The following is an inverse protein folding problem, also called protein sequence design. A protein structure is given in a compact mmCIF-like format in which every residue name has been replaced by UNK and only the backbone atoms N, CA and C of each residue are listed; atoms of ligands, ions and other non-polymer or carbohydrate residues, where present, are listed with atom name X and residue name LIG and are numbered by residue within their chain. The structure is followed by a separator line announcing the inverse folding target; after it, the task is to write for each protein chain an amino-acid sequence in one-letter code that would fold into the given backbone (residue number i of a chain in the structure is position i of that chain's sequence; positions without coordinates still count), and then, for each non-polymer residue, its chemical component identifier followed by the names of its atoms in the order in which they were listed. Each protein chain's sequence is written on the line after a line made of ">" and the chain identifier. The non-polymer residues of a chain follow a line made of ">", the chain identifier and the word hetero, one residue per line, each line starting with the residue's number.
data_IF_427883896171
#
_entry.id   IF_427883896171
#
_cell.length_a   1.000
_cell.length_b   1.000
_cell.length_c   1.000
_cell.angle_alpha   90.00
_cell.angle_beta   90.00
_cell.angle_gamma   90.00
#
_symmetry.space_group_name_H-M   'P 1'
#
loop_
_entity.id
_entity.type
_entity.pdbx_description
1 polymer ?
#
# COMPACT_ATOMS: atom_id res chain seq x y z
N UNK A 1 4.73 18.87 -10.59
CA UNK A 1 3.64 19.02 -10.80
C UNK A 1 2.73 18.20 -9.23
N UNK A 2 1.82 18.88 -8.02
CA UNK A 2 1.84 18.58 -6.92
C UNK A 2 0.44 17.39 -7.58
N UNK A 3 0.82 16.17 -6.67
CA UNK A 3 -0.08 14.96 -6.29
C UNK A 3 -1.05 15.61 -6.23
N UNK A 4 -2.88 14.82 -6.59
CA UNK A 4 -3.62 15.10 -6.56
C UNK A 4 -5.00 13.96 -6.43
N UNK A 5 -5.47 13.58 -5.66
CA UNK A 5 -6.16 12.29 -5.32
C UNK A 5 -7.72 13.09 -5.20
N UNK A 6 -8.55 12.54 -5.74
CA UNK A 6 -10.39 13.15 -4.87
C UNK A 6 -10.40 11.26 -4.87
N UNK A 7 -11.59 11.44 -3.91
CA UNK A 7 -12.19 10.70 -2.68
C UNK A 7 -14.18 10.73 -3.64
N UNK A 8 -14.11 9.49 -3.85
CA UNK A 8 -15.77 9.21 -4.02
C UNK A 8 -16.82 9.94 -3.12
N UNK A 9 -17.56 10.61 -3.23
CA UNK A 9 -18.79 11.24 -2.52
C UNK A 9 -19.84 9.78 -1.80
N UNK A 10 -19.69 8.30 -2.46
CA UNK A 10 -20.35 7.57 -2.21
C UNK A 10 -19.66 6.46 -1.15
N UNK A 11 -19.23 5.86 -1.17
CA UNK A 11 -17.19 5.62 -0.22
C UNK A 11 -16.04 6.00 -0.52
N UNK A 12 -15.70 6.63 0.78
CA UNK A 12 -14.38 7.67 0.63
C UNK A 12 -13.57 6.41 0.53
N UNK A 13 -13.03 5.35 0.90
CA UNK A 13 -12.36 4.47 0.60
C UNK A 13 -11.73 4.53 -1.43
N UNK A 14 -12.97 4.69 -2.10
CA UNK A 14 -12.69 4.60 -3.28
C UNK A 14 -12.33 5.94 -3.84
N UNK A 15 -11.33 5.85 -4.91
CA UNK A 15 -10.63 7.10 -5.77
C UNK A 15 -11.51 7.44 -6.92
N UNK A 16 -11.93 8.63 -6.91
CA UNK A 16 -12.99 9.16 -8.13
C UNK A 16 -12.39 9.97 -9.38
N UNK A 17 -10.92 10.73 -8.95
CA UNK A 17 -9.80 10.74 -9.86
C UNK A 17 -8.15 11.22 -8.89
N UNK A 18 -7.39 10.77 -10.20
CA UNK A 18 -6.15 11.76 -9.65
C UNK A 18 -5.41 11.82 -10.42
N UNK A 19 -4.08 12.39 -10.45
CA UNK A 19 -3.00 12.59 -11.45
C UNK A 19 -1.66 11.58 -11.59
N UNK A 20 -1.71 10.75 -10.39
CA UNK A 20 -0.45 9.80 -10.37
C UNK A 20 0.16 9.21 -11.34
N UNK A 21 -0.78 8.85 -12.47
CA UNK A 21 -0.52 7.91 -13.22
C UNK A 21 0.34 8.64 -14.71
N UNK A 22 0.30 10.12 -14.35
CA UNK A 22 0.98 11.30 -15.19
C UNK A 22 2.24 11.87 -14.58
N UNK A 23 2.52 11.53 -13.17
CA UNK A 23 3.78 11.96 -12.20
C UNK A 23 5.29 11.41 -12.96
N UNK A 24 5.94 12.05 -12.85
CA UNK A 24 7.15 11.60 -12.74
C UNK A 24 7.77 10.27 -12.00
N UNK A 25 7.05 10.17 -10.80
CA UNK A 25 7.49 8.80 -10.30
C UNK A 25 6.86 7.54 -10.75
N UNK A 26 5.52 7.89 -10.97
CA UNK A 26 4.20 6.99 -12.09
C UNK A 26 5.36 6.38 -13.16
N UNK A 27 6.35 7.30 -13.51
CA UNK A 27 6.55 6.81 -15.17
C UNK A 27 8.20 6.01 -14.86
N UNK A 28 8.74 6.73 -13.93
CA UNK A 28 9.91 5.78 -13.38
C UNK A 28 9.94 4.33 -12.75
N UNK A 29 8.09 3.67 -12.56
CA UNK A 29 7.69 2.79 -12.05
C UNK A 29 8.07 2.37 -10.55
N UNK A 30 7.78 4.23 -10.05
CA UNK A 30 7.49 4.25 -8.42
C UNK A 30 6.35 3.88 -8.25
N UNK A 31 5.35 3.32 -7.21
CA UNK A 31 4.48 3.04 -6.20
C UNK A 31 4.47 4.43 -5.47
N UNK A 32 3.17 4.46 -5.38
CA UNK A 32 2.54 5.76 -4.45
C UNK A 32 1.38 5.15 -3.43
N UNK A 33 1.59 5.73 -2.38
CA UNK A 33 0.54 4.90 -1.05
C UNK A 33 -0.13 6.60 -0.73
N UNK A 34 -1.22 6.03 -0.72
CA UNK A 34 -3.15 7.55 -0.33
C UNK A 34 -3.01 6.60 1.07
N UNK A 35 -3.08 7.33 1.97
CA UNK A 35 -4.43 6.57 3.37
C UNK A 35 -5.16 7.55 3.51
N UNK A 36 -6.39 6.82 3.32
CA UNK A 36 -7.79 7.33 3.23
C UNK A 36 -8.86 6.73 3.93
N UNK A 37 -9.35 6.99 5.26
CA UNK A 37 -10.58 6.06 5.75
C UNK A 37 -9.70 4.42 5.92
N UNK A 38 -8.57 4.77 6.48
CA UNK A 38 -7.00 3.54 7.10
C UNK A 38 -7.34 2.68 6.23
N UNK A 39 -7.91 2.89 4.62
CA UNK A 39 -7.34 1.92 3.31
C UNK A 39 -6.17 2.61 2.87
N UNK A 40 -4.97 1.85 2.94
CA UNK A 40 -3.77 1.90 2.19
C UNK A 40 -4.11 1.77 0.95
N UNK A 41 -4.17 2.34 0.09
CA UNK A 41 -4.36 2.62 -1.25
C UNK A 41 -2.90 3.07 -2.17
N UNK A 42 -2.28 1.50 -2.43
CA UNK A 42 -1.36 1.71 -3.43
C UNK A 42 -1.83 1.57 -4.63
N UNK A 43 -1.18 2.82 -5.28
CA UNK A 43 -1.27 3.41 -6.63
C UNK A 43 -0.67 2.61 -7.81
N UNK A 44 -0.10 1.92 -8.16
CA UNK A 44 0.48 0.52 -9.01
C UNK A 44 0.81 1.70 -10.46
N UNK A 45 1.81 2.18 -10.81
CA UNK A 45 2.45 2.53 -12.06
C UNK A 45 2.42 1.26 -13.19
N UNK A 46 2.17 1.58 -14.41
CA UNK A 46 1.63 1.00 -15.53
C UNK A 46 2.95 -0.23 -15.56
N UNK A 47 4.26 0.03 -15.66
CA UNK A 47 5.18 -0.87 -15.90
C UNK A 47 5.45 -1.91 -14.63
N UNK A 48 4.30 -1.77 -13.68
CA UNK A 48 4.50 -2.62 -12.32
C UNK A 48 2.89 -3.52 -12.33
N UNK A 49 2.17 -3.84 -13.57
CA UNK A 49 0.92 -4.59 -13.61
C UNK A 49 1.27 -5.85 -12.98
N UNK A 50 2.22 -6.44 -13.67
CA UNK A 50 2.63 -8.11 -13.52
C UNK A 50 2.31 -8.11 -11.94
N UNK A 51 2.34 -7.10 -10.72
CA UNK A 51 2.27 -7.61 -9.71
C UNK A 51 0.59 -8.52 -9.01
N UNK A 52 -0.07 -8.06 -9.82
CA UNK A 52 -1.62 -8.74 -9.67
C UNK A 52 -1.41 -10.26 -9.76
N UNK A 53 -0.19 -10.61 -10.58
CA UNK A 53 0.00 -12.22 -10.68
C UNK A 53 0.28 -12.75 -9.09
N UNK A 54 1.22 -11.49 -8.03
CA UNK A 54 1.35 -12.27 -6.88
C UNK A 54 -0.39 -11.81 -5.70
N UNK A 55 -1.42 -11.85 -5.96
CA UNK A 55 -2.34 -11.70 -5.89
C UNK A 55 -3.38 -12.68 -5.61
N UNK A 56 -2.91 -14.06 -5.97
CA UNK A 56 -3.38 -15.14 -5.78
C UNK A 56 -3.15 -16.26 -4.64
N UNK A 57 -3.72 -17.12 -3.53
CA UNK A 57 -3.68 -16.99 -2.76
C UNK A 57 -3.77 -15.74 -1.64
N UNK A 58 -3.18 -15.24 -1.77
CA UNK A 58 -3.41 -13.71 -0.51
C UNK A 58 -4.60 -13.76 0.55
N UNK A 59 -4.24 -14.14 1.77
CA UNK A 59 -5.67 -13.99 2.71
C UNK A 59 -5.95 -12.68 3.42
N UNK A 60 -4.61 -11.56 3.51
CA UNK A 60 -4.80 -10.46 4.11
C UNK A 60 -3.26 -9.63 3.96
N UNK A 61 -3.56 -8.54 4.08
CA UNK A 61 -1.78 -7.87 3.90
C UNK A 61 -1.39 -7.41 5.20
N UNK A 62 -0.20 -7.84 5.66
CA UNK A 62 0.72 -7.34 6.66
C UNK A 62 1.46 -5.80 6.04
N UNK A 63 1.11 -4.55 7.04
CA UNK A 63 1.56 -3.77 7.04
C UNK A 63 2.35 -3.34 8.04
N UNK A 64 3.95 -3.26 7.87
CA UNK A 64 5.06 -2.84 8.99
C UNK A 64 5.82 -1.93 8.40
N UNK A 65 5.21 -0.68 9.78
CA UNK A 65 6.24 0.69 9.51
C UNK A 65 7.10 0.38 9.56
N UNK A 66 8.43 0.66 9.55
CA UNK A 66 9.70 0.46 9.97
C UNK A 66 10.89 1.32 9.44
N UNK A 67 11.93 0.60 9.60
CA UNK A 67 13.22 1.64 8.73
C UNK A 67 13.64 0.49 7.72
N UNK A 68 13.88 0.99 6.52
CA UNK A 68 15.00 0.40 5.53
C UNK A 68 15.93 0.85 5.47
N UNK A 69 16.62 0.41 5.73
CA UNK A 69 18.29 0.98 6.37
C UNK A 69 18.28 2.22 7.38
N UNK A 70 18.72 3.21 6.54
CA UNK A 70 18.43 4.56 7.78
C UNK A 70 17.07 5.05 7.23
N UNK A 71 16.42 4.98 6.68
CA UNK A 71 14.74 5.54 5.72
C UNK A 71 13.89 5.12 6.57
N UNK A 72 13.03 5.49 7.26
CA UNK A 72 11.67 5.43 7.50
C UNK A 72 10.98 4.74 6.11
N UNK A 73 10.11 3.53 6.01
CA UNK A 73 9.19 3.11 5.31
C UNK A 73 8.19 2.27 5.65
N UNK A 74 7.22 1.90 4.83
CA UNK A 74 6.46 1.28 4.81
C UNK A 74 6.46 -0.48 4.24
N UNK A 75 6.44 -1.39 4.38
CA UNK A 75 6.05 -2.75 3.70
C UNK A 75 4.94 -3.39 3.86
N UNK A 76 4.57 -3.68 2.54
CA UNK A 76 3.47 -4.28 2.24
C UNK A 76 3.35 -5.86 1.79
N UNK A 77 3.70 -6.70 2.86
CA UNK A 77 3.23 -8.15 2.88
C UNK A 77 1.95 -8.92 2.47
N UNK A 78 2.08 -9.53 1.19
CA UNK A 78 0.85 -9.87 1.08
C UNK A 78 0.92 -11.39 1.18
N UNK A 79 0.06 -12.03 2.53
CA UNK A 79 0.09 -13.04 3.26
C UNK A 79 -0.57 -14.13 2.95
N UNK A 80 0.07 -15.07 2.13
CA UNK A 80 -0.28 -15.81 1.55
C UNK A 80 -0.63 -17.72 2.21
N UNK A 81 -0.05 -17.61 3.33
CA UNK A 81 0.55 -18.93 4.68
C UNK A 81 1.61 -19.46 3.97
N UNK A 82 2.70 -19.02 2.89
CA UNK A 82 3.31 -19.81 2.74
C UNK A 82 4.77 -19.07 3.20
N UNK A 83 5.69 -20.12 3.13
CA UNK A 83 7.43 -19.18 3.73
C UNK A 83 8.21 -18.52 2.70
N UNK A 84 7.21 -17.97 1.95
CA UNK A 84 8.04 -16.70 0.69
C UNK A 84 6.92 -16.12 0.50
N UNK A 85 6.55 -15.27 1.30
CA UNK A 85 5.15 -13.98 0.76
C UNK A 85 6.26 -12.91 0.26
N UNK A 86 5.02 -12.70 -0.74
CA UNK A 86 5.66 -11.27 -1.62
C UNK A 86 5.56 -10.43 -1.07
N UNK A 87 7.07 -9.23 -0.75
CA UNK A 87 6.45 -8.14 -0.27
C UNK A 87 6.62 -6.74 -1.12
N UNK A 88 6.31 -5.49 -0.60
CA UNK A 88 7.15 -4.46 -1.39
C UNK A 88 7.09 -3.33 -0.53
N UNK A 89 8.38 -2.70 -0.47
CA UNK A 89 8.58 -1.57 0.47
C UNK A 89 8.30 -0.41 -0.47
N UNK A 90 7.77 0.73 0.17
CA UNK A 90 7.87 2.37 -0.22
C UNK A 90 8.43 3.21 0.56
N UNK A 91 9.37 4.42 0.32
CA UNK A 91 10.04 4.96 1.47
C UNK A 91 8.74 6.58 1.37
N UNK A 92 9.59 7.53 2.25
CA UNK A 92 8.98 8.14 2.95
C UNK A 92 8.26 9.69 1.45
N UNK A 93 9.19 9.22 0.61
CA UNK A 93 8.57 10.05 -0.50
C UNK A 93 7.56 9.52 -1.66
N UNK A 94 6.84 8.40 -1.30
CA UNK A 94 6.27 7.73 -1.88
C UNK A 94 4.73 7.58 -1.07
N UNK A 95 5.17 7.92 0.34
CA UNK A 95 3.33 8.29 0.94
C UNK A 95 3.24 9.61 1.32
N UNK A 96 2.63 10.84 1.54
CA UNK A 96 2.27 11.96 2.05
C UNK A 96 2.25 11.33 3.57
N UNK A 97 1.26 10.67 4.15
CA UNK A 97 0.33 10.65 5.37
C UNK A 97 1.24 9.32 6.44
N UNK A 98 2.08 9.95 7.18
CA UNK A 98 2.46 9.07 8.41
C UNK A 98 1.14 8.01 8.80
N UNK A 99 1.20 6.81 8.50
CA UNK A 99 0.41 6.52 9.38
C UNK A 99 0.10 6.09 10.71
N UNK A 100 -0.61 5.95 11.70
CA UNK A 100 -0.52 6.44 13.28
C UNK A 100 -0.16 5.39 13.70
N UNK A 101 0.37 5.37 15.15
CA UNK A 101 0.97 4.12 15.44
C UNK A 101 -0.30 3.81 16.33
N UNK A 102 -0.84 4.18 17.03
CA UNK A 102 -2.39 3.95 17.66
C UNK A 102 -3.11 3.00 16.78
N UNK A 103 -2.91 3.08 15.27
CA UNK A 103 -3.73 1.86 14.38
C UNK A 103 -3.03 0.35 14.81
N UNK A 104 -2.19 -0.24 15.64
CA UNK A 104 -1.09 -1.06 15.90
C UNK A 104 -2.52 -1.93 16.39
N UNK A 105 -2.95 -3.26 15.90
CA UNK A 105 -3.96 -3.91 16.35
C UNK A 105 -5.40 -3.48 16.19
N UNK A 106 -5.80 -2.44 15.03
CA UNK A 106 -6.86 -1.95 14.84
C UNK A 106 -7.67 -3.37 13.96
N UNK A 107 -8.82 -3.70 13.58
CA UNK A 107 -9.41 -4.31 12.65
C UNK A 107 -9.74 -3.79 11.12
N UNK A 108 -10.14 -2.68 11.64
CA UNK A 108 -10.78 -1.96 10.60
C UNK A 108 -9.63 -1.44 9.42
N UNK A 109 -8.25 -1.99 9.28
CA UNK A 109 -7.53 -1.31 8.49
C UNK A 109 -7.73 -2.24 6.86
N UNK A 110 -7.32 -1.76 5.77
CA UNK A 110 -7.68 -2.01 4.51
C UNK A 110 -6.33 -1.85 4.00
N UNK A 111 -5.89 -2.93 2.76
CA UNK A 111 -5.24 -2.05 1.40
C UNK A 111 -5.63 -2.88 0.65
N UNK A 112 -5.43 -1.55 -0.34
CA UNK A 112 -6.05 -1.37 -1.59
C UNK A 112 -4.97 -1.16 -2.77
N UNK A 113 -5.62 -1.78 -3.78
CA UNK A 113 -4.14 -1.58 -4.89
C UNK A 113 -5.23 -1.28 -6.53
N UNK A 114 -4.33 -0.19 -7.08
CA UNK A 114 -5.06 0.82 -7.77
C UNK A 114 -4.76 0.76 -9.38
N UNK A 115 -5.33 1.03 -10.29
CA UNK A 115 -4.38 1.08 -11.75
C UNK A 115 -4.64 1.61 -12.01
N UNK A 116 -4.42 2.49 -13.42
CA UNK A 116 -4.67 3.72 -14.13
C UNK A 116 -6.27 3.47 -14.62
N UNK A 117 -6.62 4.88 -14.23
CA UNK A 117 -8.05 5.35 -14.65
C UNK A 117 -9.11 4.92 -13.58
N UNK A 118 -8.34 5.60 -12.46
CA UNK A 118 -8.52 5.07 -10.98
C UNK A 118 -9.29 3.59 -10.75
N UNK A 119 -9.28 2.61 -11.09
CA UNK A 119 -9.29 1.14 -11.05
C UNK A 119 -9.10 0.47 -9.92
N UNK A 120 -9.79 0.29 -8.64
CA UNK A 120 -9.61 -0.77 -8.27
C UNK A 120 -9.67 -2.42 -8.56
N UNK A 121 -8.13 -2.65 -8.30
CA UNK A 121 -7.73 -4.22 -8.73
C UNK A 121 -8.29 -4.73 -7.59
N UNK A 122 -7.81 -4.88 -6.43
CA UNK A 122 -8.22 -5.73 -5.40
C UNK A 122 -8.18 -5.05 -3.86
N UNK A 123 -9.23 -5.07 -3.02
CA UNK A 123 -8.98 -4.97 -1.62
C UNK A 123 -8.69 -5.91 -0.92
N UNK A 124 -8.11 -5.82 0.74
CA UNK A 124 -8.13 -6.73 1.73
C UNK A 124 -7.92 -6.20 2.81
N UNK A 125 -8.77 -7.18 3.86
CA UNK A 125 -8.39 -6.59 5.35
C UNK A 125 -6.88 -6.75 5.17
N UNK A 126 -6.09 -6.06 6.16
CA UNK A 126 -4.96 -5.72 6.63
C UNK A 126 -4.49 -5.78 8.24
N UNK A 127 -3.37 -6.23 8.41
CA UNK A 127 -3.06 -6.07 9.60
C UNK A 127 -1.58 -4.98 9.65
N UNK A 128 -1.48 -4.03 10.59
CA UNK A 128 -0.72 -3.20 10.72
C UNK A 128 -0.24 -2.97 11.97
N UNK A 129 1.12 -3.29 11.64
CA UNK A 129 2.54 -3.14 13.00
C UNK A 129 3.28 -2.02 13.15
N UNK A 130 4.49 -1.65 13.89
CA UNK A 130 5.79 -1.35 13.83
C UNK A 130 6.52 -2.76 13.77
N UNK A 131 7.61 -2.23 13.04
CA UNK A 131 9.08 -2.96 12.99
C UNK A 131 10.08 -2.26 13.49
N UNK A 132 11.24 -2.49 13.75
CA UNK A 132 12.76 -1.76 14.04
C UNK A 132 13.55 -2.14 12.95
N UNK A 133 13.17 -3.07 11.80
CA UNK A 133 14.26 -3.52 10.48
C UNK A 133 12.81 -3.81 9.57
N UNK A 134 13.55 -3.37 8.20
CA UNK A 134 12.42 -3.73 7.22
C UNK A 134 13.56 -5.04 5.75
N UNK A 135 13.39 -6.07 5.50
CA UNK A 135 12.10 -6.38 5.69
C UNK A 135 11.89 -7.26 6.81
N UNK A 136 9.94 -7.18 7.27
CA UNK A 136 10.07 -7.63 8.42
C UNK A 136 8.81 -8.82 7.72
N UNK A 137 9.26 -10.01 7.24
CA UNK A 137 8.42 -10.95 6.57
C UNK A 137 7.57 -12.12 7.59
N UNK A 138 7.87 -12.25 8.97
CA UNK A 138 7.31 -12.73 9.79
C UNK A 138 5.42 -12.70 9.91
N UNK A 139 4.98 -14.05 9.65
CA UNK A 139 3.49 -13.42 10.27
C UNK A 139 2.67 -13.20 11.22
N UNK A 140 1.56 -12.48 11.25
CA UNK A 140 1.08 -11.92 11.95
C UNK A 140 1.01 -12.23 13.15
N UNK A 141 1.06 -11.95 14.31
CA UNK A 141 1.23 -12.31 15.96
C UNK A 141 0.36 -11.21 16.84
#
# INVERSE_FOLDING_TARGET
>A
MLLSIQNSSQDHRDIESTNFWESDMAKQGGLYVDINARDFRILVPDSMKAIKNEFEGTKYVVITRGFLGPDEALEFMLEDESDSPFAVHVGLQQFTVRPNAEWVGHEDIFCSFWERGPKLIKRWHAKYRLGAALPDLRPWR
#
